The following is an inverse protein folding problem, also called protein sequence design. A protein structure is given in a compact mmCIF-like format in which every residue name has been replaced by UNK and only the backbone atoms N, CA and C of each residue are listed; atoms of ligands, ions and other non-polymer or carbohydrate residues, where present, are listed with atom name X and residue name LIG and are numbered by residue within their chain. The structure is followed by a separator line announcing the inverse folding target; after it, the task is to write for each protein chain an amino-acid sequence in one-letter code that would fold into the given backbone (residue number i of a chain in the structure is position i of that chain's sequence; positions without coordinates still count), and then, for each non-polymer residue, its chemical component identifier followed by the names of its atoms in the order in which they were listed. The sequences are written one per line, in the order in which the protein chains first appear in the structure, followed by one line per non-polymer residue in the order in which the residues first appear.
data_IF_989358599348
#
_entry.id   IF_989358599348
#
_cell.length_a   1.000
_cell.length_b   1.000
_cell.length_c   1.000
_cell.angle_alpha   90.00
_cell.angle_beta   90.00
_cell.angle_gamma   90.00
#
_symmetry.space_group_name_H-M   'P 1'
#
loop_
_entity.id
_entity.type
_entity.pdbx_description
1 polymer ?
#
# COMPACT_ATOMS: atom_id res chain seq x y z
N UNK A 1 -5.15 -8.63 -1.40
CA UNK A 1 -5.81 -9.84 -0.23
C UNK A 1 -6.65 -10.25 -1.24
N UNK A 2 -6.89 -11.29 -1.12
CA UNK A 2 -8.23 -11.86 -1.49
C UNK A 2 -8.98 -12.84 -0.85
N UNK A 3 -10.15 -13.62 -0.75
CA UNK A 3 -10.65 -14.26 -0.27
C UNK A 3 -10.59 -15.91 -0.92
N UNK A 4 -10.41 -16.01 -1.93
CA UNK A 4 -10.36 -17.63 -2.49
C UNK A 4 -9.31 -17.24 -3.52
N UNK A 5 -8.54 -17.82 -4.23
CA UNK A 5 -7.90 -17.64 -5.47
C UNK A 5 -8.28 -17.18 -6.80
N UNK A 6 -9.55 -17.31 -7.06
CA UNK A 6 -10.51 -17.10 -8.37
C UNK A 6 -10.53 -16.10 -7.73
N UNK A 7 -11.08 -15.15 -6.67
CA UNK A 7 -12.05 -14.28 -6.46
C UNK A 7 -10.85 -12.66 -6.83
N UNK A 8 -11.66 -11.56 -6.99
CA UNK A 8 -11.02 -10.25 -7.09
C UNK A 8 -10.65 -9.89 -6.10
N UNK A 9 -9.89 -9.15 -5.91
CA UNK A 9 -8.71 -8.97 -4.60
C UNK A 9 -9.24 -7.77 -3.88
N UNK A 10 -9.57 -8.12 -2.61
CA UNK A 10 -10.38 -6.84 -2.06
C UNK A 10 -9.69 -5.45 -1.38
N UNK A 11 -7.94 -5.92 -2.38
CA UNK A 11 -7.37 -4.24 -2.09
C UNK A 11 -5.57 -5.28 -2.65
N UNK A 12 -5.14 -4.75 -3.88
CA UNK A 12 -3.96 -4.72 -4.30
C UNK A 12 -3.17 -3.59 -3.84
N UNK A 13 -1.66 -4.03 -4.04
CA UNK A 13 -0.69 -2.98 -3.68
C UNK A 13 0.27 -3.52 -4.99
N UNK A 14 1.14 -2.66 -5.74
CA UNK A 14 1.94 -2.80 -6.43
C UNK A 14 3.24 -1.64 -5.57
N UNK A 15 4.29 -1.92 -5.62
CA UNK A 15 5.91 -1.54 -5.08
C UNK A 15 6.62 -0.96 -6.55
N UNK A 16 7.28 -0.10 -6.73
CA UNK A 16 8.18 0.25 -7.97
C UNK A 16 9.51 0.68 -7.17
N UNK A 17 10.76 0.62 -6.97
CA UNK A 17 11.56 0.77 -6.96
C UNK A 17 12.74 1.51 -7.97
N UNK A 18 13.05 2.23 -8.41
CA UNK A 18 13.77 3.01 -9.50
C UNK A 18 14.68 3.35 -9.10
N UNK A 19 16.16 3.16 -8.54
CA UNK A 19 17.03 3.70 -7.83
C UNK A 19 16.82 4.48 -6.44
N UNK A 20 16.40 5.32 -6.56
CA UNK A 20 15.85 6.48 -5.07
C UNK A 20 14.83 6.51 -5.13
N UNK A 21 13.68 6.42 -6.69
CA UNK A 21 12.53 6.68 -6.30
C UNK A 21 11.53 5.50 -6.07
N UNK A 22 10.68 5.51 -4.98
CA UNK A 22 9.63 4.38 -4.51
C UNK A 22 8.53 5.03 -5.13
N UNK A 23 7.53 4.06 -5.34
CA UNK A 23 6.30 4.53 -6.21
C UNK A 23 5.60 3.52 -5.60
N UNK A 24 4.80 3.84 -5.00
CA UNK A 24 3.58 3.34 -4.13
C UNK A 24 2.18 3.05 -4.72
N UNK A 25 1.70 1.94 -5.17
CA UNK A 25 0.34 2.43 -6.08
C UNK A 25 -0.77 1.50 -5.33
N UNK A 26 -2.01 1.71 -5.20
CA UNK A 26 -2.94 0.94 -3.99
C UNK A 26 -4.01 0.69 -5.14
N UNK A 27 -4.25 -0.28 -5.62
CA UNK A 27 -5.92 -0.37 -6.00
C UNK A 27 -6.80 -1.77 -5.53
N UNK A 28 -7.85 -1.76 -6.77
CA UNK A 28 -8.95 -2.44 -6.09
C UNK A 28 -9.58 -1.65 -4.79
N UNK A 29 -9.62 -0.82 -4.38
CA UNK A 29 -10.36 0.50 -4.13
C UNK A 29 -11.25 0.64 -4.77
N UNK A 30 -12.78 0.63 -3.93
CA UNK A 30 -13.83 1.22 -4.81
C UNK A 30 -13.92 2.41 -6.01
N UNK A 31 -12.68 2.71 -5.53
CA UNK A 31 -12.27 3.62 -6.72
C UNK A 31 -11.76 3.68 -7.76
N UNK A 32 -11.15 4.36 -8.33
CA UNK A 32 -9.76 3.93 -9.33
C UNK A 32 -8.51 4.22 -8.66
N UNK A 33 -7.15 3.27 -8.93
CA UNK A 33 -6.27 2.80 -8.54
C UNK A 33 -5.26 4.31 -7.56
N UNK A 34 -4.89 4.43 -6.99
CA UNK A 34 -4.28 5.90 -6.75
C UNK A 34 -2.71 5.25 -6.42
N UNK A 35 -2.11 6.96 -6.57
CA UNK A 35 -0.69 6.78 -5.93
C UNK A 35 -0.73 7.44 -4.23
N UNK A 36 -0.04 6.46 -3.37
CA UNK A 36 0.44 7.33 -2.11
C UNK A 36 1.54 8.31 -2.53
N UNK A 37 1.53 9.33 -2.85
CA UNK A 37 2.56 10.10 -3.52
C UNK A 37 3.59 10.30 -2.01
N UNK A 38 2.45 11.23 -1.15
CA UNK A 38 3.49 10.93 0.53
C UNK A 38 4.41 10.41 0.84
N UNK A 39 3.70 9.45 1.16
CA UNK A 39 4.82 7.72 1.56
C UNK A 39 5.76 7.39 0.48
N UNK A 40 5.41 7.55 -1.07
CA UNK A 40 6.44 7.40 -1.82
C UNK A 40 7.73 8.63 -1.76
N UNK A 41 7.25 10.04 -1.76
CA UNK A 41 8.34 11.28 -1.27
C UNK A 41 8.45 10.90 0.02
N UNK A 42 8.30 10.48 1.03
CA UNK A 42 8.77 10.02 2.28
C UNK A 42 9.88 8.94 2.07
N UNK A 43 9.43 7.54 1.68
CA UNK A 43 10.99 6.63 1.72
C UNK A 43 11.68 7.41 0.33
N UNK A 44 11.40 8.00 -0.52
CA UNK A 44 12.65 8.64 -1.51
C UNK A 44 13.29 9.73 -0.71
N UNK A 45 13.04 10.42 0.29
CA UNK A 45 13.80 11.24 1.33
C UNK A 45 14.60 10.03 2.38
N UNK A 46 14.08 8.99 2.43
CA UNK A 46 14.65 8.41 4.10
C UNK A 46 15.39 7.51 3.30
N UNK A 47 16.45 6.69 4.44
CA UNK A 47 16.86 4.99 4.05
C UNK A 47 15.47 4.28 4.39
N UNK A 48 15.52 2.92 3.43
CA UNK A 48 14.65 1.86 3.71
C UNK A 48 15.10 0.93 5.31
N UNK A 49 14.46 1.64 6.13
CA UNK A 49 14.96 1.02 7.57
C UNK A 49 13.09 0.37 7.94
N UNK A 50 13.58 -0.32 8.77
CA UNK A 50 12.05 -0.98 9.22
C UNK A 50 10.97 0.07 9.54
N UNK A 51 11.57 0.72 10.87
CA UNK A 51 10.54 1.54 11.14
C UNK A 51 10.45 2.67 10.07
N UNK A 52 10.75 3.08 8.75
CA UNK A 52 10.49 3.99 7.88
C UNK A 52 9.47 3.45 7.19
N UNK A 53 9.65 2.17 6.80
CA UNK A 53 8.40 1.10 6.07
C UNK A 53 7.40 1.32 6.95
N UNK A 54 6.94 0.97 8.66
CA UNK A 54 6.22 0.82 9.09
C UNK A 54 5.26 2.59 8.84
N UNK A 55 5.97 3.39 9.48
CA UNK A 55 5.44 4.66 9.03
C UNK A 55 5.28 4.86 7.57
N UNK A 56 5.67 4.46 6.42
CA UNK A 56 5.63 4.75 5.28
C UNK A 56 4.11 4.13 4.86
N UNK A 57 3.67 3.36 5.70
CA UNK A 57 2.91 2.35 5.45
C UNK A 57 1.81 2.94 6.07
N UNK A 58 1.76 3.66 7.35
CA UNK A 58 0.84 4.55 7.84
C UNK A 58 0.58 5.78 7.23
N UNK A 59 1.49 6.11 6.56
CA UNK A 59 1.06 7.28 5.68
C UNK A 59 0.11 6.86 4.05
N UNK A 60 0.77 5.65 3.95
CA UNK A 60 -0.02 5.63 2.46
C UNK A 60 -1.51 5.37 2.95
N UNK A 61 -2.19 4.53 4.03
CA UNK A 61 -2.93 4.14 4.40
C UNK A 61 -3.91 5.50 4.98
N UNK A 62 -3.33 6.29 5.44
CA UNK A 62 -3.99 7.56 5.67
C UNK A 62 -4.36 8.77 4.51
N UNK A 63 -3.48 8.46 3.49
CA UNK A 63 -3.59 9.39 2.33
C UNK A 63 -4.78 8.72 1.78
N UNK A 64 -4.69 7.55 1.17
CA UNK A 64 -5.49 6.94 0.56
C UNK A 64 -6.79 6.41 0.93
N UNK A 65 -7.60 6.79 -0.01
CA UNK A 65 -9.30 6.95 0.88
C UNK A 65 -10.05 5.80 0.17
N UNK A 66 -10.75 5.40 1.66
CA UNK A 66 -10.96 3.74 1.06
C UNK A 66 -12.83 3.43 1.54
N UNK A 67 -13.44 2.91 0.53
CA UNK A 67 -14.98 2.84 0.97
C UNK A 67 -15.03 1.45 1.24
N UNK A 68 -16.53 1.19 1.56
CA UNK A 68 -16.94 -0.14 1.79
C UNK A 68 -18.04 -0.21 1.09
N UNK A 69 -17.71 -1.31 0.61
CA UNK A 69 -19.01 -2.55 0.41
C UNK A 69 -19.50 -3.81 0.81
N UNK A 70 -19.93 -4.14 0.07
CA UNK A 70 -20.97 -6.08 0.34
C UNK A 70 -19.38 -6.90 0.40
N UNK A 71 -18.26 -6.44 -0.07
CA UNK A 71 -16.97 -7.33 0.45
C UNK A 71 -15.72 -7.02 1.50
N UNK A 72 -15.79 -5.63 1.76
CA UNK A 72 -14.98 -5.06 3.13
C UNK A 72 -15.94 -3.78 3.18
N UNK A 73 -15.43 -3.53 4.98
CA UNK A 73 -15.83 -2.10 5.19
C UNK A 73 -14.63 -1.25 5.20
N UNK A 74 -14.90 0.04 5.45
CA UNK A 74 -13.70 0.86 5.31
C UNK A 74 -12.25 0.58 5.85
N UNK A 75 -12.86 0.22 6.95
CA UNK A 75 -11.61 0.24 7.83
C UNK A 75 -10.78 -1.04 7.78
N UNK A 76 -11.19 -1.88 7.68
CA UNK A 76 -10.79 -3.66 7.14
C UNK A 76 -10.05 -3.34 6.13
N UNK A 77 -10.12 -2.44 4.46
CA UNK A 77 -9.60 -1.86 3.65
C UNK A 77 -8.07 -1.29 4.28
N UNK A 78 -8.45 -0.32 5.23
CA UNK A 78 -7.21 0.59 5.51
C UNK A 78 -6.69 -0.14 6.12
N UNK A 79 -6.65 -0.98 7.07
CA UNK A 79 -6.11 -2.07 8.01
C UNK A 79 -5.31 -2.73 6.54
N UNK A 80 -5.87 -3.37 5.83
CA UNK A 80 -4.88 -4.19 4.90
C UNK A 80 -3.96 -3.69 4.34
N UNK A 81 -4.36 -2.41 3.90
CA UNK A 81 -3.39 -1.39 3.34
C UNK A 81 -1.81 -1.36 3.51
N UNK A 82 -2.11 -1.08 5.29
CA UNK A 82 -1.15 -0.67 5.64
C UNK A 82 -0.45 -1.65 5.86
N UNK A 83 -1.11 -3.56 5.97
CA UNK A 83 -0.30 -4.78 5.91
C UNK A 83 0.80 -4.78 5.21
N UNK A 84 0.20 -4.82 3.70
CA UNK A 84 0.55 -4.89 2.38
C UNK A 84 1.53 -4.21 1.80
N UNK A 85 1.05 -3.21 2.04
CA UNK A 85 2.19 -2.15 2.36
C UNK A 85 3.49 -2.28 3.07
N UNK A 86 3.64 -2.58 3.85
CA UNK A 86 4.56 -2.58 4.59
C UNK A 86 5.35 -3.92 4.41
N UNK A 87 4.64 -5.33 4.03
CA UNK A 87 5.27 -6.39 3.18
C UNK A 87 6.10 -6.53 2.06
N UNK A 88 5.16 -5.58 1.06
CA UNK A 88 5.31 -5.31 -0.49
C UNK A 88 6.99 -4.03 -0.18
N UNK A 89 6.95 -2.84 0.93
CA UNK A 89 8.63 -2.78 1.02
C UNK A 89 9.11 -3.69 1.56
N UNK A 90 9.03 -4.36 2.32
CA UNK A 90 10.20 -5.44 2.65
C UNK A 90 10.59 -6.02 1.80
N UNK A 91 9.92 -7.12 0.93
CA UNK A 91 10.23 -7.46 -0.11
C UNK A 91 11.39 -6.61 -0.93
N UNK A 92 10.94 -5.52 -1.37
CA UNK A 92 11.16 -4.75 -2.59
C UNK A 92 12.90 -4.00 -1.68
N UNK A 93 12.82 -3.74 -0.20
CA UNK A 93 13.90 -3.63 0.36
C UNK A 93 14.98 -5.00 0.16
N UNK A 94 14.55 -6.48 0.16
CA UNK A 94 14.96 -7.50 0.05
C UNK A 94 15.94 -7.92 -1.46
N UNK A 95 16.11 -6.91 -2.26
CA UNK A 95 16.09 -7.01 -3.72
C UNK A 95 17.53 -5.61 -3.87
#
# INVERSE_FOLDING_TARGET
MRNSRSDYPILNVAISKENVNLKICVGARPQRAAIAVKASEFLSENELNEENIIKASEIAAEELVFGSNMRASKEYRKAICKSLVKNALMEVSSC
#
